data_IF_700020396104
#
_entry.id   IF_700020396104
#
_cell.length_a   1.000
_cell.length_b   1.000
_cell.length_c   1.000
_cell.angle_alpha   90.00
_cell.angle_beta   90.00
_cell.angle_gamma   90.00
#
_symmetry.space_group_name_H-M   'P 1'
#
loop_
_entity.id
_entity.type
_entity.pdbx_description
1 polymer ?
#
# COMPACT_ATOMS: atom_id res chain seq x y z
N UNK A 1 -23.37 -45.61 -16.12
CA UNK A 1 -25.12 -45.50 -15.97
C UNK A 1 -25.80 -44.52 -16.44
N UNK A 2 -25.89 -44.11 -17.62
CA UNK A 2 -25.97 -42.47 -18.36
C UNK A 2 -27.35 -41.79 -17.24
N UNK A 3 -27.35 -40.71 -17.24
CA UNK A 3 -28.55 -40.00 -17.45
C UNK A 3 -27.80 -38.52 -17.26
N UNK A 4 -28.47 -38.30 -19.28
CA UNK A 4 -28.38 -36.76 -19.68
C UNK A 4 -30.32 -35.89 -19.01
N UNK A 5 -29.93 -34.50 -19.06
CA UNK A 5 -31.24 -33.71 -19.92
C UNK A 5 -30.63 -32.15 -19.81
N UNK A 6 -30.23 -31.96 -20.84
CA UNK A 6 -31.22 -31.77 -21.86
C UNK A 6 -31.82 -29.22 -21.72
N UNK A 7 -30.98 -28.70 -22.29
CA UNK A 7 -31.13 -27.06 -22.09
C UNK A 7 -32.71 -27.33 -22.62
N UNK A 8 -33.03 -25.69 -22.36
CA UNK A 8 -34.19 -24.77 -22.44
C UNK A 8 -33.92 -23.49 -22.93
N UNK A 9 -33.67 -23.18 -24.00
CA UNK A 9 -33.64 -21.58 -24.18
C UNK A 9 -35.18 -20.71 -24.12
N UNK A 10 -35.24 -19.64 -23.71
CA UNK A 10 -36.04 -19.02 -24.19
C UNK A 10 -35.79 -17.65 -24.41
N UNK A 11 -35.65 -17.19 -26.12
CA UNK A 11 -35.62 -15.83 -26.00
C UNK A 11 -37.47 -15.22 -26.48
N UNK A 12 -36.98 -13.97 -26.13
CA UNK A 12 -38.10 -13.30 -26.37
C UNK A 12 -37.77 -11.92 -27.27
N UNK A 13 -37.71 -11.78 -28.47
CA UNK A 13 -37.81 -10.31 -29.03
C UNK A 13 -39.54 -9.76 -28.52
N UNK A 14 -38.87 -8.62 -28.97
CA UNK A 14 -40.07 -7.67 -29.31
C UNK A 14 -40.00 -6.28 -29.87
N UNK A 15 -39.89 -6.13 -31.15
CA UNK A 15 -40.10 -5.17 -31.78
C UNK A 15 -41.44 -4.09 -32.04
N UNK A 16 -41.34 -3.34 -32.82
CA UNK A 16 -42.31 -1.33 -32.90
C UNK A 16 -42.40 -0.84 -32.22
N UNK A 17 -42.53 0.33 -32.41
CA UNK A 17 -42.77 0.51 -33.98
C UNK A 17 -42.63 2.26 -33.84
N UNK A 18 -42.00 2.92 -34.47
CA UNK A 18 -42.27 4.44 -35.23
C UNK A 18 -43.91 4.71 -35.72
N UNK A 19 -43.85 6.14 -35.35
CA UNK A 19 -44.44 7.13 -36.16
C UNK A 19 -44.36 8.42 -36.13
N UNK A 20 -44.01 9.00 -36.96
CA UNK A 20 -44.00 10.19 -37.38
C UNK A 20 -45.06 11.06 -37.97
N UNK A 21 -45.59 12.35 -38.26
CA UNK A 21 -45.82 13.43 -38.32
C UNK A 21 -45.96 14.74 -37.59
N UNK A 22 -45.07 15.77 -38.14
CA UNK A 22 -45.26 15.97 -39.59
C UNK A 22 -45.95 18.43 -39.56
N UNK A 23 -45.09 18.80 -39.63
CA UNK A 23 -45.54 20.06 -40.37
C UNK A 23 -45.97 21.33 -39.76
N UNK A 24 -45.06 22.16 -39.91
CA UNK A 24 -45.30 23.54 -40.62
C UNK A 24 -44.58 24.39 -40.19
N UNK A 25 -44.10 25.21 -41.05
CA UNK A 25 -42.93 26.55 -41.32
C UNK A 25 -44.23 27.95 -40.66
N UNK A 26 -43.05 28.80 -40.13
CA UNK A 26 -44.00 30.33 -40.34
C UNK A 26 -42.45 31.11 -40.00
N UNK A 27 -42.23 31.79 -40.76
CA UNK A 27 -41.09 32.82 -40.81
C UNK A 27 -40.86 34.15 -40.01
N UNK A 28 -39.77 34.51 -39.65
CA UNK A 28 -39.45 35.11 -38.40
C UNK A 28 -40.00 36.99 -38.65
N UNK A 29 -39.97 37.33 -37.48
CA UNK A 29 -40.01 39.26 -37.15
C UNK A 29 -38.45 39.71 -37.33
N UNK A 30 -38.19 40.41 -38.32
CA UNK A 30 -37.19 41.39 -38.12
C UNK A 30 -36.15 41.72 -36.61
N UNK A 31 -34.58 41.91 -36.90
CA UNK A 31 -34.04 42.79 -36.34
C UNK A 31 -33.90 43.65 -35.51
N UNK A 32 -33.42 43.60 -34.25
CA UNK A 32 -33.28 45.21 -33.35
C UNK A 32 -31.90 45.37 -33.35
N UNK A 33 -31.53 46.14 -32.26
CA UNK A 33 -29.75 46.80 -32.75
C UNK A 33 -29.37 45.70 -31.72
N UNK A 34 -27.99 45.57 -32.42
CA UNK A 34 -26.80 44.59 -30.83
C UNK A 34 -26.44 45.35 -29.85
N UNK A 35 -26.45 44.48 -28.91
CA UNK A 35 -25.92 44.73 -27.37
C UNK A 35 -24.33 44.14 -28.04
N UNK A 36 -23.79 44.76 -26.89
CA UNK A 36 -22.38 44.73 -27.00
C UNK A 36 -21.81 42.88 -26.55
N UNK A 37 -21.17 42.52 -27.84
CA UNK A 37 -21.20 41.20 -27.20
C UNK A 37 -19.70 41.03 -25.56
N UNK A 38 -20.11 40.66 -24.65
CA UNK A 38 -19.77 40.53 -23.89
C UNK A 38 -18.58 38.91 -24.13
N UNK A 39 -17.26 39.37 -24.60
CA UNK A 39 -16.31 37.71 -24.68
C UNK A 39 -16.54 37.43 -23.76
N UNK A 40 -17.40 35.55 -23.79
CA UNK A 40 -16.68 34.48 -22.85
C UNK A 40 -15.32 34.40 -22.58
N UNK A 41 -14.70 35.12 -21.37
CA UNK A 41 -13.19 34.62 -21.22
C UNK A 41 -12.96 33.12 -21.25
N UNK A 42 -12.19 33.02 -21.98
CA UNK A 42 -11.86 31.53 -21.79
C UNK A 42 -11.76 30.87 -19.97
N UNK A 43 -12.12 30.00 -19.72
CA UNK A 43 -11.97 29.45 -18.22
C UNK A 43 -10.23 29.18 -18.11
N UNK A 44 -10.23 30.50 -17.00
CA UNK A 44 -8.70 30.59 -16.44
C UNK A 44 -8.78 29.16 -16.10
N UNK A 45 -7.73 28.26 -16.39
CA UNK A 45 -7.17 27.14 -16.17
C UNK A 45 -6.22 27.36 -14.79
N UNK A 46 -6.94 26.92 -13.05
CA UNK A 46 -6.39 26.98 -12.32
C UNK A 46 -5.57 26.32 -12.02
N UNK A 47 -4.49 26.45 -12.56
CA UNK A 47 -3.01 25.61 -11.75
C UNK A 47 -3.34 24.96 -10.62
N UNK A 48 -2.75 24.20 -10.07
CA UNK A 48 -2.70 23.51 -8.81
C UNK A 48 -2.01 24.09 -8.23
N UNK A 49 -1.69 24.47 -6.69
CA UNK A 49 -1.03 25.13 -6.24
C UNK A 49 0.90 24.09 -6.24
N UNK A 50 1.82 24.73 -6.35
CA UNK A 50 2.76 24.23 -6.29
C UNK A 50 3.13 23.80 -5.17
N UNK A 51 3.55 22.06 -5.18
CA UNK A 51 2.94 20.91 -4.19
C UNK A 51 4.49 21.99 -3.10
N UNK A 52 4.17 21.84 -1.91
CA UNK A 52 4.74 22.18 -0.44
C UNK A 52 6.39 21.57 -0.71
N UNK A 53 7.34 22.15 -0.55
CA UNK A 53 8.90 21.65 -0.07
C UNK A 53 8.89 21.02 1.00
N UNK A 54 9.26 19.04 0.21
CA UNK A 54 9.10 17.90 1.52
C UNK A 54 10.65 17.80 1.31
N UNK A 55 11.24 17.72 2.47
CA UNK A 55 12.67 17.24 2.88
C UNK A 55 12.81 15.90 3.19
N UNK A 56 13.91 14.45 2.59
CA UNK A 56 14.10 13.74 2.89
C UNK A 56 15.86 13.70 2.96
N UNK A 57 16.14 13.09 4.30
CA UNK A 57 17.19 13.05 4.84
C UNK A 57 17.77 11.42 5.30
N UNK A 58 19.39 11.78 4.92
CA UNK A 58 19.48 10.25 4.86
C UNK A 58 20.23 9.99 6.84
N UNK A 59 19.49 8.92 6.99
CA UNK A 59 19.63 8.79 8.58
C UNK A 59 21.49 8.00 9.07
N UNK A 60 21.60 7.73 7.46
CA UNK A 60 23.22 7.41 7.84
C UNK A 60 24.34 7.99 7.62
N UNK A 61 23.68 9.47 7.66
CA UNK A 61 24.91 10.74 7.57
C UNK A 61 24.34 11.33 9.01
N UNK A 62 25.69 11.66 10.25
CA UNK A 62 25.77 12.22 11.20
C UNK A 62 25.52 13.86 11.12
N UNK A 63 24.65 14.26 11.60
CA UNK A 63 25.02 15.97 11.05
C UNK A 63 25.97 16.89 11.71
N UNK A 64 26.33 17.28 10.96
CA UNK A 64 27.67 18.50 11.43
C UNK A 64 28.03 19.02 12.82
N UNK A 65 28.93 18.67 13.65
CA UNK A 65 28.89 19.26 14.97
C UNK A 65 28.07 18.09 15.56
N UNK A 66 27.35 16.78 15.38
CA UNK A 66 26.68 15.92 15.67
C UNK A 66 24.82 16.69 16.42
N UNK A 67 24.65 17.84 15.81
CA UNK A 67 23.57 18.62 16.21
C UNK A 67 22.50 18.97 14.71
N UNK A 68 21.53 19.10 14.67
CA UNK A 68 20.33 19.31 13.65
C UNK A 68 19.28 20.28 14.33
N UNK A 69 19.18 21.36 13.94
CA UNK A 69 17.71 21.95 14.39
C UNK A 69 17.96 22.57 16.22
N UNK A 70 18.68 22.15 17.04
CA UNK A 70 19.13 22.43 18.35
C UNK A 70 18.62 20.48 18.90
N UNK A 71 19.02 19.60 18.10
CA UNK A 71 18.29 18.25 18.65
C UNK A 71 19.87 17.32 18.52
N UNK A 72 20.26 16.68 19.89
CA UNK A 72 21.19 16.57 19.23
C UNK A 72 21.28 14.41 18.76
N UNK A 73 22.17 14.01 18.05
CA UNK A 73 21.93 13.02 16.78
C UNK A 73 22.97 11.88 17.87
N UNK A 74 22.86 10.66 18.04
CA UNK A 74 23.47 9.60 18.07
C UNK A 74 23.45 8.30 17.53
N UNK A 75 24.40 7.97 17.63
CA UNK A 75 24.80 6.40 16.87
C UNK A 75 23.45 5.41 17.29
N UNK A 76 23.14 4.32 17.04
CA UNK A 76 21.95 3.36 16.92
C UNK A 76 22.44 1.78 16.01
N UNK A 77 23.05 1.57 17.67
CA UNK A 77 23.45 0.20 17.11
C UNK A 77 22.71 -1.29 17.77
N UNK A 78 21.42 -0.45 18.07
CA UNK A 78 20.36 -1.78 18.17
C UNK A 78 19.36 -2.20 16.91
N UNK A 79 18.50 -3.26 17.84
CA UNK A 79 17.38 -3.59 16.47
C UNK A 79 16.74 -2.30 15.83
N UNK A 80 16.42 -2.64 14.67
CA UNK A 80 15.15 -1.88 14.16
C UNK A 80 13.94 -2.47 13.95
N UNK A 81 13.00 -1.50 15.03
CA UNK A 81 11.75 -2.11 15.43
C UNK A 81 11.34 -2.36 13.23
N UNK A 82 10.17 -3.31 13.04
CA UNK A 82 9.35 -3.34 11.86
C UNK A 82 7.83 -3.46 11.96
N UNK A 83 7.11 -3.02 12.17
CA UNK A 83 5.71 -3.58 12.28
C UNK A 83 5.28 -2.87 10.58
N UNK A 84 4.35 -3.83 10.48
CA UNK A 84 3.48 -3.74 9.14
C UNK A 84 2.15 -3.95 8.97
N UNK A 85 1.17 -3.50 8.20
CA UNK A 85 -0.13 -3.39 7.85
C UNK A 85 -0.59 -3.84 6.81
N UNK A 86 -2.25 -4.20 6.61
CA UNK A 86 -2.61 -4.26 5.49
C UNK A 86 -3.84 -2.78 5.48
N UNK A 87 -4.88 -2.73 4.34
CA UNK A 87 -5.48 -1.66 4.21
C UNK A 87 -6.20 -1.50 5.57
N UNK A 88 -6.53 -0.63 6.42
CA UNK A 88 -7.50 -0.38 7.47
C UNK A 88 -8.82 -0.30 7.23
N UNK A 89 -9.46 -0.84 8.10
CA UNK A 89 -11.04 -0.97 8.20
C UNK A 89 -11.47 0.41 8.28
N UNK A 90 -12.28 1.48 7.43
CA UNK A 90 -13.13 2.91 7.67
C UNK A 90 -14.18 2.63 8.32
N UNK A 91 -14.93 1.26 7.81
CA UNK A 91 -16.72 0.96 8.56
C UNK A 91 -16.42 -0.30 8.49
N UNK A 92 -16.35 -0.22 10.16
CA UNK A 92 -16.52 -1.75 10.89
C UNK A 92 -17.91 -2.11 10.56
N UNK A 93 -18.59 -1.66 10.90
CA UNK A 93 -20.09 -2.26 10.18
C UNK A 93 -20.65 -3.00 8.84
N UNK A 94 -19.37 -2.76 7.71
CA UNK A 94 -19.37 -3.08 6.63
C UNK A 94 -18.33 -4.54 6.35
N UNK A 95 -17.53 -4.34 7.33
CA UNK A 95 -16.05 -4.80 7.55
C UNK A 95 -16.73 -6.28 8.21
N UNK A 96 -17.33 -6.29 9.41
CA UNK A 96 -17.66 -7.30 10.25
C UNK A 96 -19.26 -7.44 10.56
N UNK A 97 -20.10 -7.48 9.62
CA UNK A 97 -21.81 -7.48 9.17
C UNK A 97 -21.95 -9.00 9.31
N UNK A 98 -20.66 -9.85 8.95
CA UNK A 98 -20.71 -11.77 9.27
C UNK A 98 -21.25 -12.40 7.88
N UNK A 99 -20.61 -11.36 6.85
CA UNK A 99 -20.73 -12.17 5.41
C UNK A 99 -19.33 -13.13 5.27
N UNK A 100 -18.91 -13.85 4.03
CA UNK A 100 -17.80 -14.66 4.15
C UNK A 100 -16.57 -14.00 4.28
N UNK A 101 -16.41 -12.71 4.37
CA UNK A 101 -15.03 -11.71 4.36
C UNK A 101 -14.95 -11.27 6.00
N UNK A 102 -16.18 -11.40 6.34
CA UNK A 102 -15.47 -10.71 7.51
C UNK A 102 -15.23 -11.20 8.74
N UNK A 103 -14.93 -12.66 9.07
CA UNK A 103 -14.15 -13.28 9.61
C UNK A 103 -12.40 -13.17 9.06
N UNK A 104 -12.60 -13.27 8.34
CA UNK A 104 -10.90 -13.10 7.80
C UNK A 104 -10.23 -11.32 7.82
N UNK A 105 -11.43 -10.49 8.22
CA UNK A 105 -11.12 -8.99 7.70
C UNK A 105 -10.82 -8.62 9.61
N UNK A 106 -11.53 -9.60 10.11
CA UNK A 106 -11.26 -9.61 11.30
C UNK A 106 -9.89 -10.08 11.91
N UNK A 107 -9.67 -10.70 11.62
CA UNK A 107 -8.32 -11.86 11.52
C UNK A 107 -7.42 -10.89 11.37
N UNK A 108 -7.34 -10.37 10.77
CA UNK A 108 -6.07 -9.85 9.90
C UNK A 108 -5.84 -8.15 9.67
N UNK A 109 -6.81 -7.75 10.03
CA UNK A 109 -6.90 -6.02 9.96
C UNK A 109 -6.79 -5.28 11.25
N UNK A 110 -6.78 -4.08 11.41
CA UNK A 110 -7.01 -2.88 11.91
C UNK A 110 -8.12 -1.89 11.55
N UNK A 111 -8.65 -1.38 12.36
CA UNK A 111 -9.46 -0.29 12.22
C UNK A 111 -8.31 1.04 11.61
N UNK A 112 -9.45 1.69 11.34
CA UNK A 112 -8.57 3.29 11.56
C UNK A 112 -8.68 3.94 12.90
N UNK A 113 -9.71 3.44 13.71
CA UNK A 113 -9.05 3.81 15.60
C UNK A 113 -8.12 3.51 16.18
N UNK A 114 -8.28 1.94 15.70
CA UNK A 114 -7.23 0.76 16.09
C UNK A 114 -5.46 1.50 15.81
N UNK A 115 -5.26 1.56 14.33
CA UNK A 115 -4.35 2.77 13.54
C UNK A 115 -4.00 3.67 13.98
N UNK A 116 -4.54 4.45 14.79
CA UNK A 116 -4.66 5.99 14.79
C UNK A 116 -3.98 5.65 16.48
N UNK A 117 -4.36 4.87 17.46
CA UNK A 117 -4.05 4.57 18.52
C UNK A 117 -2.67 3.78 18.51
N UNK A 118 -2.72 3.26 17.35
CA UNK A 118 -1.17 2.34 17.73
C UNK A 118 0.33 3.65 17.22
N UNK A 119 -0.44 4.30 16.25
CA UNK A 119 0.39 5.16 15.70
C UNK A 119 0.85 6.44 16.88
N UNK A 120 0.13 6.69 17.51
CA UNK A 120 0.04 8.00 18.67
C UNK A 120 0.90 6.82 19.95
N UNK A 121 0.89 6.01 20.46
CA UNK A 121 1.44 5.32 21.08
C UNK A 121 2.80 5.02 20.85
N UNK A 122 3.12 4.53 19.10
CA UNK A 122 4.33 4.32 19.21
C UNK A 122 5.31 5.60 19.00
N UNK A 123 4.62 6.95 18.55
CA UNK A 123 5.48 7.56 18.78
C UNK A 123 5.30 8.46 20.04
N UNK A 124 5.01 8.46 21.36
CA UNK A 124 4.54 8.30 22.71
C UNK A 124 5.92 7.39 23.49
N UNK A 125 6.19 6.27 22.54
CA UNK A 125 6.97 5.39 23.50
C UNK A 125 8.61 5.78 22.51
N UNK A 126 8.67 6.88 21.85
CA UNK A 126 10.03 8.06 21.48
C UNK A 126 10.42 6.53 19.82
N UNK A 127 9.69 5.80 19.27
CA UNK A 127 9.95 5.30 17.77
C UNK A 127 9.93 6.97 17.04
N UNK A 128 10.76 6.72 16.17
CA UNK A 128 11.05 7.72 14.53
C UNK A 128 10.95 7.02 13.73
N UNK A 129 10.28 7.32 12.48
CA UNK A 129 10.67 6.50 11.29
C UNK A 129 11.33 6.63 10.43
N UNK A 130 11.78 5.59 9.89
CA UNK A 130 13.49 5.50 9.28
C UNK A 130 12.63 4.32 7.91
N UNK A 131 13.36 4.56 6.98
CA UNK A 131 12.85 3.87 5.64
C UNK A 131 13.56 2.74 5.56
N UNK A 132 13.14 1.47 5.39
CA UNK A 132 13.82 -0.31 4.98
C UNK A 132 15.37 0.47 4.33
N UNK A 133 15.23 0.92 3.39
CA UNK A 133 16.34 0.73 2.75
C UNK A 133 17.43 1.83 3.10
N UNK A 134 17.53 2.67 4.33
CA UNK A 134 18.35 2.95 4.45
C UNK A 134 18.90 1.97 5.52
N UNK A 135 18.45 0.82 6.52
CA UNK A 135 19.10 -0.23 7.15
C UNK A 135 20.07 -0.52 7.14
N UNK A 136 20.26 -1.34 5.19
CA UNK A 136 21.18 -1.88 4.88
C UNK A 136 21.92 -1.17 3.29
N UNK A 137 22.87 -1.78 3.45
CA UNK A 137 23.03 -0.83 1.52
C UNK A 137 24.32 -2.51 1.35
N UNK A 138 24.40 -2.34 0.18
CA UNK A 138 25.16 -3.49 -0.92
C UNK A 138 26.55 -2.59 -1.28
N UNK A 139 27.64 -3.39 -0.74
CA UNK A 139 28.72 -3.31 -0.58
C UNK A 139 29.86 -3.95 -1.54
N UNK A 140 30.93 -4.17 -1.91
CA UNK A 140 31.93 -4.73 -2.23
C UNK A 140 33.00 -5.50 -1.32
N UNK A 141 32.61 -6.57 -1.33
CA UNK A 141 33.86 -7.14 -0.10
C UNK A 141 35.13 -7.32 -0.63
N UNK A 142 36.00 -7.72 0.43
CA UNK A 142 37.60 -7.70 -0.09
C UNK A 142 37.49 -9.01 -1.28
N UNK A 143 37.01 -9.99 -1.61
CA UNK A 143 37.03 -10.49 -2.42
C UNK A 143 36.37 -10.35 -4.11
N UNK A 144 36.25 -9.11 -3.94
CA UNK A 144 35.31 -8.32 -5.05
C UNK A 144 34.22 -8.75 -5.14
N UNK A 145 33.30 -9.83 -4.06
CA UNK A 145 31.77 -9.93 -4.32
C UNK A 145 31.08 -9.27 -3.75
N UNK A 146 29.54 -8.75 -4.19
CA UNK A 146 28.43 -8.11 -3.50
C UNK A 146 28.39 -8.54 -2.23
N UNK A 147 28.06 -7.57 -1.04
CA UNK A 147 27.41 -8.12 0.26
C UNK A 147 26.26 -7.40 0.75
N UNK A 148 26.23 -7.21 1.89
CA UNK A 148 25.39 -6.78 2.64
C UNK A 148 25.89 -6.32 3.72
N UNK A 149 25.53 -5.16 4.13
CA UNK A 149 26.29 -4.60 5.57
C UNK A 149 25.10 -3.81 6.19
N UNK A 150 25.01 -4.03 7.42
CA UNK A 150 23.89 -3.14 8.19
C UNK A 150 24.48 -1.93 8.41
N UNK A 151 23.69 -0.53 7.84
CA UNK A 151 24.33 0.83 8.17
C UNK A 151 23.93 1.02 9.68
N UNK A 152 24.83 2.02 10.21
CA UNK A 152 24.46 2.89 11.16
C UNK A 152 23.92 4.08 11.07
N UNK A 153 22.88 3.50 11.50
CA UNK A 153 21.89 5.14 11.54
C UNK A 153 21.90 6.01 13.03
N UNK A 154 22.20 7.80 12.13
CA UNK A 154 22.21 8.32 13.49
C UNK A 154 20.65 9.05 13.71
N UNK A 155 20.38 8.99 14.88
CA UNK A 155 18.73 9.26 15.50
C UNK A 155 18.65 10.22 16.53
N UNK A 156 17.85 11.35 16.77
CA UNK A 156 17.34 12.24 17.90
C UNK A 156 18.20 10.90 18.87
N UNK A 157 18.94 11.63 19.86
CA UNK A 157 18.94 11.26 21.05
C UNK A 157 17.70 10.50 21.92
N UNK A 158 17.75 9.86 22.66
CA UNK A 158 16.37 8.86 23.26
C UNK A 158 15.56 8.12 22.20
N UNK A 159 15.89 8.94 20.81
CA UNK A 159 14.66 7.94 20.03
C UNK A 159 15.07 6.96 20.06
N UNK A 160 14.18 5.75 19.51
CA UNK A 160 14.17 4.63 18.47
C UNK A 160 13.60 4.20 16.78
N UNK A 161 14.53 3.39 16.03
CA UNK A 161 14.25 3.42 14.51
C UNK A 161 12.98 2.39 14.51
N UNK A 162 11.96 2.68 13.83
CA UNK A 162 10.42 2.03 13.04
C UNK A 162 10.34 2.01 11.50
N UNK A 163 10.70 0.82 11.23
CA UNK A 163 9.89 0.90 9.83
C UNK A 163 8.69 0.88 9.68
N UNK A 164 7.91 1.48 8.94
CA UNK A 164 6.50 0.52 8.83
C UNK A 164 6.65 0.29 7.06
N UNK A 165 5.97 -0.84 6.98
CA UNK A 165 5.11 -1.31 5.29
C UNK A 165 3.72 -1.67 5.44
N UNK A 166 3.23 -1.68 4.32
CA UNK A 166 1.85 -1.45 3.68
C UNK A 166 1.77 -2.85 3.02
N UNK A 167 1.13 -3.78 3.46
CA UNK A 167 0.92 -5.29 2.40
C UNK A 167 -0.50 -5.05 1.83
N UNK A 168 -0.61 -4.95 0.38
CA UNK A 168 -2.07 -5.57 -0.27
C UNK A 168 -2.40 -4.43 -0.32
N UNK A 169 -1.49 -3.15 -0.37
CA UNK A 169 -1.94 -1.81 -0.75
C UNK A 169 -2.60 -1.60 -2.22
N UNK A 170 -3.08 -2.55 -3.20
CA UNK A 170 -3.48 -2.67 -4.12
C UNK A 170 -5.21 -2.28 -4.19
N UNK A 171 -5.94 -2.26 -3.16
CA UNK A 171 -7.07 -2.45 -2.69
C UNK A 171 -7.86 -2.94 -3.80
N UNK A 172 -8.27 -4.43 -3.14
CA UNK A 172 -8.39 -5.32 -4.19
C UNK A 172 -10.69 -4.86 -4.21
N UNK A 173 -10.95 -5.50 -5.19
CA UNK A 173 -12.52 -5.26 -5.30
C UNK A 173 -13.16 -5.75 -4.00
N UNK A 174 -12.98 -6.85 -3.38
CA UNK A 174 -13.89 -6.79 -2.54
C UNK A 174 -13.83 -5.88 -1.34
N UNK A 175 -13.19 -4.65 -1.09
CA UNK A 175 -12.68 -3.99 0.10
C UNK A 175 -13.71 -2.96 -0.07
N UNK A 176 -14.36 -2.45 -1.17
CA UNK A 176 -14.83 -1.52 -1.54
C UNK A 176 -16.62 -1.61 -0.31
N UNK A 177 -17.00 -3.04 -0.55
CA UNK A 177 -18.15 -3.65 -0.32
C UNK A 177 -17.78 -3.91 1.56
N UNK A 178 -16.38 -3.76 1.58
CA UNK A 178 -16.28 -4.18 3.38
C UNK A 178 -15.73 -3.24 3.75
N UNK A 179 -15.51 -2.33 3.84
CA UNK A 179 -15.90 -1.42 4.46
C UNK A 179 -14.37 -0.34 4.38
N UNK A 180 -13.80 -0.67 3.38
CA UNK A 180 -12.65 -0.21 3.35
C UNK A 180 -12.29 0.67 2.56
N UNK A 181 -11.48 1.93 2.17
CA UNK A 181 -10.98 2.91 1.27
C UNK A 181 -10.97 2.18 -0.21
N UNK A 182 -10.84 2.53 -1.12
CA UNK A 182 -10.57 1.71 -2.34
C UNK A 182 -9.72 2.21 -3.56
N UNK A 183 -9.24 3.41 -3.23
CA UNK A 183 -8.13 4.18 -4.03
C UNK A 183 -7.13 5.00 -3.44
N UNK A 184 -6.52 5.19 -3.85
CA UNK A 184 -5.68 6.76 -3.61
C UNK A 184 -5.77 7.81 -4.35
N UNK A 185 -6.21 8.93 -4.58
CA UNK A 185 -6.09 10.02 -5.18
C UNK A 185 -5.04 11.18 -4.84
N UNK A 186 -5.02 12.01 -5.27
CA UNK A 186 -4.68 13.79 -5.08
C UNK A 186 -6.18 14.58 -4.63
N UNK A 187 -6.14 14.71 -3.42
CA UNK A 187 -7.13 15.75 -2.98
C UNK A 187 -6.88 17.26 -3.57
N UNK A 188 -7.65 18.36 -3.26
CA UNK A 188 -7.52 19.50 -4.41
C UNK A 188 -6.79 20.27 -3.94
N UNK A 189 -6.24 19.94 -2.40
CA UNK A 189 -5.19 20.70 -2.08
C UNK A 189 -3.20 19.80 -2.64
N UNK A 190 -3.57 18.86 -3.43
CA UNK A 190 -2.55 18.01 -4.14
C UNK A 190 -2.08 16.69 -2.98
N UNK A 191 -2.28 16.82 -1.72
CA UNK A 191 -1.77 15.49 -0.99
C UNK A 191 -2.73 14.39 -1.29
N UNK A 192 -1.99 13.57 -0.77
CA UNK A 192 -2.63 11.92 -0.94
C UNK A 192 -4.30 11.91 0.01
N UNK A 193 -5.05 11.50 -0.46
CA UNK A 193 -6.35 11.36 -0.04
C UNK A 193 -6.72 9.99 -0.57
N UNK A 194 -7.68 9.22 0.24
CA UNK A 194 -8.25 7.89 -0.35
C UNK A 194 -9.76 8.29 -0.72
N UNK A 195 -10.32 7.76 -1.75
CA UNK A 195 -11.85 7.48 -2.19
C UNK A 195 -12.28 6.17 -1.58
N UNK A 196 -13.39 6.39 -1.27
CA UNK A 196 -14.39 4.96 -0.99
C UNK A 196 -15.60 5.26 -0.85
N UNK A 197 -16.37 4.60 -0.23
CA UNK A 197 -17.98 4.39 0.17
C UNK A 197 -18.28 4.46 1.51
N UNK A 198 -19.17 5.51 1.84
CA UNK A 198 -19.79 5.37 3.07
C UNK A 198 -20.82 3.98 3.00
N UNK A 199 -21.06 3.54 4.65
CA UNK A 199 -22.22 2.99 4.52
C UNK A 199 -23.73 3.23 4.24
N UNK A 200 -23.71 4.36 3.53
CA UNK A 200 -25.18 4.88 2.93
C UNK A 200 -25.24 4.73 1.22
N UNK A 201 -23.82 4.10 0.71
CA UNK A 201 -23.17 3.91 -1.19
C UNK A 201 -23.01 5.60 -1.42
N UNK A 202 -22.95 6.73 -0.19
CA UNK A 202 -22.31 7.66 -1.19
C UNK A 202 -21.11 7.67 -1.05
N UNK A 203 -20.11 8.10 -2.35
CA UNK A 203 -18.71 8.32 -2.41
C UNK A 203 -18.03 9.46 -1.27
N UNK A 204 -16.70 9.07 -1.02
CA UNK A 204 -16.14 9.87 0.30
C UNK A 204 -14.98 10.26 -0.87
N UNK A 205 -14.68 11.03 -0.26
CA UNK A 205 -12.96 11.50 -0.58
C UNK A 205 -12.30 12.15 0.51
N UNK A 206 -11.64 11.05 1.33
CA UNK A 206 -11.05 12.04 2.39
C UNK A 206 -9.25 10.97 3.37
N UNK A 207 -8.90 11.93 3.96
CA UNK A 207 -7.50 11.39 4.24
C UNK A 207 -7.51 10.98 5.77
N UNK A 208 -8.60 10.30 5.73
CA UNK A 208 -9.22 9.24 7.60
C UNK A 208 -9.76 7.99 7.22
N UNK A 209 -9.50 7.46 6.00
CA UNK A 209 -10.05 6.39 5.44
C UNK A 209 -8.88 5.49 5.10
N UNK A 210 -7.97 5.42 5.44
CA UNK A 210 -6.97 4.51 4.91
C UNK A 210 -5.70 5.01 5.41
N UNK A 211 -4.46 4.16 6.33
CA UNK A 211 -3.53 4.03 6.61
C UNK A 211 -2.53 5.49 5.97
N UNK A 212 -2.34 5.34 5.14
CA UNK A 212 -1.50 6.06 4.29
C UNK A 212 -1.85 7.41 4.55
N UNK A 213 -3.05 7.94 3.71
CA UNK A 213 -3.00 9.32 4.46
C UNK A 213 -3.30 9.76 5.50
N UNK A 214 -3.89 8.92 6.68
CA UNK A 214 -3.50 9.34 8.15
C UNK A 214 -1.89 9.06 8.81
N UNK A 215 -0.89 8.01 8.31
CA UNK A 215 0.33 8.64 8.85
C UNK A 215 1.07 9.87 8.11
N UNK A 216 0.22 10.39 6.81
CA UNK A 216 0.84 11.90 6.36
C UNK A 216 0.05 12.53 6.95
N UNK A 217 -1.12 12.67 7.48
CA UNK A 217 -1.66 13.61 8.72
C UNK A 217 -1.03 14.08 9.85
N UNK A 218 -0.64 12.70 10.53
CA UNK A 218 0.01 12.08 11.77
C UNK A 218 1.67 12.93 11.73
N UNK A 219 2.09 12.75 10.77
CA UNK A 219 3.51 13.03 10.23
C UNK A 219 3.48 14.77 9.95
N UNK A 220 2.21 15.00 9.63
CA UNK A 220 1.88 17.11 9.23
C UNK A 220 1.98 17.32 11.08
N UNK A 221 1.04 16.56 11.61
CA UNK A 221 0.99 17.00 13.12
C UNK A 221 2.45 16.74 14.21
N UNK A 222 2.84 15.72 13.87
CA UNK A 222 4.26 15.07 15.02
C UNK A 222 5.10 15.35 13.87
N UNK A 223 6.38 16.31 13.46
CA UNK A 223 7.14 16.13 12.43
C UNK A 223 8.20 15.96 13.22
N UNK A 224 8.19 15.88 13.88
CA UNK A 224 9.59 14.97 14.82
C UNK A 224 9.50 13.26 14.81
N UNK A 225 8.53 12.83 14.56
CA UNK A 225 8.19 11.48 14.15
C UNK A 225 8.68 11.11 12.86
N UNK A 226 8.82 11.85 12.18
CA UNK A 226 9.36 11.54 10.73
C UNK A 226 10.45 12.13 10.36
N UNK A 227 11.66 12.07 11.35
CA UNK A 227 12.71 13.69 11.51
C UNK A 227 13.79 13.02 10.56
N UNK A 228 13.59 12.61 9.48
CA UNK A 228 14.40 11.78 8.20
C UNK A 228 13.14 12.38 6.73
N UNK A 229 11.94 12.61 6.92
CA UNK A 229 11.21 12.28 6.28
C UNK A 229 10.79 10.83 5.63
N UNK A 230 11.34 10.26 6.39
CA UNK A 230 10.76 8.90 5.34
C UNK A 230 9.46 8.50 5.98
N UNK A 231 8.12 7.45 5.97
CA UNK A 231 7.13 7.03 5.88
C UNK A 231 7.15 5.84 6.55
N UNK A 232 7.43 4.92 5.33
CA UNK A 232 7.28 3.71 4.98
C UNK A 232 7.02 3.14 3.39
N UNK A 233 7.11 1.67 3.74
CA UNK A 233 7.37 0.94 2.29
C UNK A 233 5.60 0.33 1.78
N UNK A 234 5.34 0.87 0.59
CA UNK A 234 3.95 0.13 -0.10
C UNK A 234 4.49 -1.42 -0.76
N UNK A 235 3.52 -2.51 0.19
CA UNK A 235 4.32 -3.98 -0.69
C UNK A 235 2.96 -4.38 -1.78
N UNK A 236 3.29 -3.96 -3.00
CA UNK A 236 2.04 -4.14 -3.82
C UNK A 236 2.46 -5.49 -4.90
N UNK A 237 1.03 -6.12 -4.59
CA UNK A 237 0.58 -6.96 -5.91
C UNK A 237 0.58 -6.26 -7.60
N UNK A 238 0.58 -7.11 -8.40
CA UNK A 238 -0.01 -6.70 -9.74
C UNK A 238 -1.55 -6.95 -10.23
N UNK A 239 -1.53 -8.35 -9.50
CA UNK A 239 -3.38 -8.68 -9.73
C UNK A 239 -4.59 -7.89 -10.40
N UNK A 240 -4.58 -6.87 -9.52
CA UNK A 240 -5.54 -5.78 -9.40
C UNK A 240 -5.18 -4.45 -9.47
N UNK A 241 -3.77 -4.63 -10.31
CA UNK A 241 -3.25 -3.09 -10.42
C UNK A 241 -2.61 -2.88 -9.43
N UNK A 242 -2.85 -1.62 -8.88
CA UNK A 242 -2.00 -0.97 -7.76
C UNK A 242 -2.44 0.41 -7.29
N UNK A 243 -2.65 0.84 -6.27
CA UNK A 243 -3.56 1.89 -5.23
C UNK A 243 -4.61 2.26 -5.96
N UNK A 244 -5.46 1.10 -6.29
CA UNK A 244 -6.77 1.13 -6.60
C UNK A 244 -6.90 1.13 -7.87
N UNK A 245 -5.98 1.65 -9.01
CA UNK A 245 -5.94 1.61 -10.25
C UNK A 245 -5.80 0.46 -10.89
N UNK A 246 -6.87 -0.02 -12.07
CA UNK A 246 -6.92 -1.48 -12.70
C UNK A 246 -5.64 -1.09 -13.51
N UNK A 247 -4.47 -1.51 -13.56
CA UNK A 247 -3.14 -1.07 -14.53
C UNK A 247 -2.69 -2.77 -14.84
N UNK A 248 -3.43 -3.85 -14.30
CA UNK A 248 -3.26 -4.85 -14.70
C UNK A 248 -3.51 -5.71 -16.13
N UNK A 249 -2.54 -6.25 -17.07
CA UNK A 249 -3.16 -7.19 -18.09
C UNK A 249 -4.12 -8.57 -17.70
N UNK A 250 -5.03 -8.69 -18.68
CA UNK A 250 -5.73 -9.84 -18.76
C UNK A 250 -5.06 -11.20 -19.53
N UNK A 251 -4.93 -12.15 -18.86
CA UNK A 251 -4.33 -13.31 -19.95
C UNK A 251 -5.38 -13.69 -21.22
N UNK A 252 -6.62 -13.65 -20.66
CA UNK A 252 -7.88 -13.73 -21.21
C UNK A 252 -8.12 -12.69 -22.56
N UNK A 253 -8.27 -12.98 -23.80
CA UNK A 253 -8.82 -12.26 -24.72
C UNK A 253 -9.46 -10.65 -24.73
N UNK A 254 -8.06 -9.87 -24.75
CA UNK A 254 -8.12 -8.72 -24.17
C UNK A 254 -8.75 -7.65 -25.36
N UNK A 255 -9.99 -6.64 -25.39
CA UNK A 255 -10.42 -5.78 -26.16
C UNK A 255 -9.79 -4.86 -26.32
N UNK A 256 -10.15 -3.81 -27.45
CA UNK A 256 -8.97 -2.57 -27.59
C UNK A 256 -9.70 -1.47 -26.39
N UNK A 257 -10.80 -1.63 -26.04
CA UNK A 257 -11.71 -1.12 -24.77
C UNK A 257 -11.13 -1.05 -24.01
N UNK A 258 -10.52 -2.22 -23.28
CA UNK A 258 -9.87 -3.10 -22.02
C UNK A 258 -8.56 -2.16 -21.96
N UNK A 259 -8.20 -2.57 -23.11
CA UNK A 259 -6.82 -1.77 -23.52
C UNK A 259 -6.73 -0.18 -22.77
N UNK A 260 -7.45 0.48 -23.93
CA UNK A 260 -7.88 2.02 -23.90
C UNK A 260 -8.39 2.43 -22.31
N UNK A 261 -8.94 1.45 -21.62
CA UNK A 261 -9.29 2.03 -19.99
C UNK A 261 -7.77 1.33 -19.14
N UNK A 262 -7.19 0.27 -19.51
CA UNK A 262 -6.24 0.40 -18.46
C UNK A 262 -4.62 1.53 -18.73
N UNK A 263 -4.64 2.19 -20.24
CA UNK A 263 -3.52 2.98 -20.35
C UNK A 263 -4.25 4.28 -19.29
N UNK A 264 -5.40 4.27 -19.36
CA UNK A 264 -6.13 5.57 -18.23
C UNK A 264 -5.94 5.49 -17.32
N UNK A 265 -6.05 4.21 -16.63
CA UNK A 265 -5.61 3.70 -15.68
C UNK A 265 -4.47 4.54 -15.03
N UNK A 266 -2.99 4.05 -15.95
CA UNK A 266 -2.10 3.95 -16.02
C UNK A 266 -1.52 5.30 -15.72
N UNK A 267 -1.93 6.36 -16.74
CA UNK A 267 -1.77 8.07 -16.62
C UNK A 267 -2.27 7.85 -15.84
N UNK A 268 -3.50 8.16 -14.97
CA UNK A 268 -4.01 8.16 -14.05
C UNK A 268 -3.38 8.11 -12.64
N UNK A 269 -2.87 6.50 -12.18
CA UNK A 269 -2.00 6.52 -11.16
C UNK A 269 -0.07 7.07 -11.11
N UNK A 270 0.26 7.25 -11.97
CA UNK A 270 1.83 8.17 -11.81
C UNK A 270 1.73 9.65 -11.11
N UNK A 271 0.82 10.15 -11.52
CA UNK A 271 0.83 11.88 -9.91
C UNK A 271 0.51 10.85 -8.49
N UNK A 272 -0.02 10.37 -8.58
CA UNK A 272 -0.19 9.40 -7.37
C UNK A 272 1.19 8.77 -6.57
N UNK A 273 1.56 8.17 -7.33
CA UNK A 273 3.03 7.72 -7.48
C UNK A 273 3.97 8.52 -7.26
N UNK A 274 4.31 9.45 -8.03
CA UNK A 274 4.94 10.42 -8.13
C UNK A 274 4.81 11.21 -6.83
N UNK A 275 3.28 11.60 -6.10
CA UNK A 275 3.82 12.35 -4.93
C UNK A 275 3.88 11.33 -3.79
N UNK A 276 3.60 9.88 -3.70
CA UNK A 276 3.66 9.30 -2.62
C UNK A 276 5.41 8.95 -2.29
N UNK A 277 6.25 9.28 -3.50
CA UNK A 277 7.76 9.34 -3.27
C UNK A 277 8.43 10.45 -3.13
N UNK A 278 7.55 11.38 -3.70
CA UNK A 278 7.94 12.94 -2.91
C UNK A 278 8.19 13.40 -1.86
N UNK A 279 6.93 12.41 -1.14
CA UNK A 279 6.73 12.52 0.56
C UNK A 279 7.34 11.65 1.17
N UNK A 280 8.25 10.59 0.59
CA UNK A 280 8.77 9.79 1.76
C UNK A 280 8.55 8.67 1.98
N UNK A 281 7.25 7.98 0.57
CA UNK A 281 6.96 6.75 0.78
C UNK A 281 7.82 5.89 -0.45
N UNK A 282 7.97 4.63 0.01
CA UNK A 282 8.71 3.61 -0.76
C UNK A 282 7.82 2.16 -1.35
N UNK A 283 8.77 1.60 -2.28
CA UNK A 283 8.26 0.44 -3.05
C UNK A 283 8.95 -0.50 -2.46
N UNK A 284 7.88 -1.51 -2.51
CA UNK A 284 8.57 -3.23 -2.40
C UNK A 284 7.74 -4.36 -3.60
N UNK A 285 8.30 -5.07 -4.09
CA UNK A 285 7.45 -6.48 -4.33
C UNK A 285 6.58 -7.43 -3.23
N UNK A 286 5.10 -7.39 -3.39
CA UNK A 286 4.57 -8.19 -2.83
C UNK A 286 3.98 -9.25 -3.94
N UNK A 287 5.25 -10.48 -5.06
CA UNK A 287 4.64 -10.65 -5.80
C UNK A 287 3.88 -10.24 -6.57
N UNK A 288 2.85 -10.83 -8.22
CA UNK A 288 2.71 -10.02 -8.72
C UNK A 288 1.64 -10.91 -8.81
N UNK A 289 1.03 -11.76 -8.27
CA UNK A 289 -0.70 -12.47 -8.16
C UNK A 289 -0.42 -13.41 -6.65
N UNK A 290 0.25 -12.48 -5.53
CA UNK A 290 0.35 -12.75 -4.48
C UNK A 290 0.33 -14.61 -4.18
N UNK A 291 1.37 -14.98 -4.79
CA UNK A 291 1.40 -16.16 -4.42
C UNK A 291 2.66 -16.59 -3.24
N UNK A 292 2.30 -18.22 -3.49
CA UNK A 292 2.96 -18.58 -1.98
C UNK A 292 4.45 -19.24 -2.46
N UNK A 293 5.15 -18.61 -2.35
CA UNK A 293 6.82 -18.86 -3.17
C UNK A 293 7.48 -20.33 -2.46
N UNK A 294 6.77 -20.61 -1.06
CA UNK A 294 7.19 -22.00 -0.86
C UNK A 294 6.78 -23.05 -1.42
N UNK A 295 5.87 -22.97 -2.25
CA UNK A 295 4.87 -24.16 -2.62
C UNK A 295 4.97 -24.07 -4.33
N UNK A 296 5.52 -22.85 -5.08
CA UNK A 296 5.25 -22.62 -6.26
C UNK A 296 6.39 -23.33 -7.07
N UNK A 297 6.28 -23.29 -8.31
CA UNK A 297 7.84 -24.27 -9.52
C UNK A 297 8.77 -23.11 -9.61
N UNK A 298 9.57 -23.30 -9.93
CA UNK A 298 10.46 -21.64 -10.07
C UNK A 298 10.22 -21.44 -11.45
N UNK A 299 9.33 -22.07 -12.45
CA UNK A 299 8.86 -21.29 -13.41
C UNK A 299 7.98 -20.41 -13.53
N UNK A 300 7.08 -20.83 -12.76
CA UNK A 300 5.86 -20.04 -11.76
C UNK A 300 6.38 -18.95 -11.43
N UNK A 301 6.78 -19.05 -10.66
CA UNK A 301 8.05 -17.63 -9.61
C UNK A 301 8.74 -16.82 -10.62
N UNK A 302 9.23 -17.53 -12.13
CA UNK A 302 9.77 -16.33 -12.65
C UNK A 302 8.58 -16.06 -13.79
N UNK A 303 7.81 -16.21 -14.37
CA UNK A 303 6.73 -15.82 -14.83
C UNK A 303 5.87 -14.33 -13.71
N UNK A 304 5.95 -14.73 -12.81
CA UNK A 304 5.23 -13.45 -11.55
C UNK A 304 6.26 -12.16 -11.72
N UNK A 305 7.35 -12.92 -11.02
CA UNK A 305 8.55 -11.86 -10.84
C UNK A 305 8.42 -10.94 -11.93
N UNK A 306 8.48 -11.64 -13.51
CA UNK A 306 8.74 -10.70 -14.78
C UNK A 306 7.50 -9.84 -14.98
N UNK A 307 6.30 -10.51 -14.73
CA UNK A 307 4.78 -9.90 -14.62
C UNK A 307 5.13 -9.21 -13.57
N UNK A 308 5.35 -8.93 -12.45
CA UNK A 308 5.72 -7.83 -11.39
C UNK A 308 6.51 -6.55 -11.99
N UNK A 309 7.74 -6.72 -12.57
CA UNK A 309 8.52 -6.51 -13.17
C UNK A 309 7.51 -4.99 -14.41
N UNK A 310 6.65 -6.09 -14.92
CA UNK A 310 6.41 -5.45 -16.20
C UNK A 310 5.62 -4.45 -15.96
N UNK A 311 4.24 -5.02 -15.42
CA UNK A 311 3.44 -4.45 -14.74
C UNK A 311 3.47 -3.34 -13.85
N UNK A 312 4.36 -3.35 -12.30
CA UNK A 312 4.08 -3.04 -11.18
C UNK A 312 5.37 -1.69 -11.02
N UNK A 313 6.16 -2.51 -11.35
CA UNK A 313 7.83 -1.94 -11.65
C UNK A 313 8.27 -1.23 -12.44
N UNK A 314 7.38 -1.07 -13.88
CA UNK A 314 7.68 0.61 -14.22
C UNK A 314 6.95 0.92 -13.86
N UNK A 315 5.75 1.08 -13.33
CA UNK A 315 5.32 2.19 -12.41
C UNK A 315 5.64 2.71 -11.13
N UNK A 316 5.84 1.88 -10.28
CA UNK A 316 6.94 2.24 -9.16
C UNK A 316 8.13 2.63 -9.09
N UNK A 317 8.91 2.00 -10.20
CA UNK A 317 10.19 2.09 -10.54
C UNK A 317 11.10 0.52 -10.05
N UNK A 318 12.55 0.65 -9.88
CA UNK A 318 13.05 -0.57 -9.13
C UNK A 318 13.12 -0.72 -7.80
N UNK A 319 13.24 -1.48 -6.68
CA UNK A 319 12.89 -1.86 -5.95
C UNK A 319 13.87 -3.03 -5.73
N UNK A 320 14.72 -3.12 -4.51
CA UNK A 320 15.54 -4.43 -3.91
C UNK A 320 14.69 -4.95 -3.01
N UNK A 321 13.31 -4.73 -2.57
CA UNK A 321 13.18 -5.18 -1.04
C UNK A 321 11.58 -6.39 -1.46
N UNK A 322 11.88 -7.18 -1.25
CA UNK A 322 10.61 -8.56 -1.95
C UNK A 322 9.97 -8.79 -0.06
N UNK A 323 8.65 -8.40 0.08
CA UNK A 323 7.65 -9.08 1.11
C UNK A 323 7.15 -10.18 0.48
N UNK A 324 7.19 -11.33 1.71
CA UNK A 324 6.63 -12.54 1.16
C UNK A 324 5.53 -12.61 1.23
N UNK A 325 4.36 -13.18 0.48
CA UNK A 325 2.81 -13.30 0.39
C UNK A 325 2.66 -14.54 1.71
N UNK A 326 1.48 -14.34 2.69
CA UNK A 326 1.25 -15.19 3.62
C UNK A 326 2.61 -15.42 4.32
N UNK A 327 3.94 -14.61 4.36
CA UNK A 327 4.66 -15.04 5.28
C UNK A 327 5.60 -16.11 4.96
N UNK A 328 5.34 -17.01 3.97
CA UNK A 328 5.84 -17.84 3.14
C UNK A 328 7.41 -18.02 2.51
N UNK A 329 8.41 -18.58 2.76
CA UNK A 329 9.16 -18.65 2.72
C UNK A 329 9.88 -19.28 1.44
N UNK A 330 10.56 -19.27 0.59
CA UNK A 330 10.81 -19.84 -0.94
C UNK A 330 11.26 -21.20 -0.58
N UNK A 331 11.18 -22.20 -1.54
CA UNK A 331 11.97 -23.19 -1.34
C UNK A 331 11.09 -24.22 -0.63
N UNK A 332 9.85 -24.41 -0.19
CA UNK A 332 8.87 -25.01 1.06
C UNK A 332 9.49 -24.33 2.24
N UNK A 333 9.29 -22.83 2.26
CA UNK A 333 9.48 -22.31 3.74
C UNK A 333 10.65 -22.72 3.90
N UNK A 334 12.02 -22.72 3.31
CA UNK A 334 13.51 -22.78 3.26
C UNK A 334 14.27 -21.72 3.85
N UNK A 335 14.05 -22.27 5.42
CA UNK A 335 14.93 -21.01 6.40
C UNK A 335 16.68 -20.94 6.28
N UNK A 336 17.07 -21.79 5.17
CA UNK A 336 18.72 -21.63 4.84
C UNK A 336 18.33 -20.81 3.89
N UNK A 337 17.29 -20.73 2.84
CA UNK A 337 17.28 -20.08 2.09
C UNK A 337 18.54 -19.89 0.93
N UNK A 338 18.74 -21.24 0.49
CA UNK A 338 19.36 -21.97 -0.33
C UNK A 338 18.90 -22.53 -1.34
N UNK A 339 17.53 -22.61 -1.87
CA UNK A 339 17.09 -23.17 -2.68
C UNK A 339 17.02 -22.18 -4.05
N UNK A 340 16.91 -22.85 -5.28
CA UNK A 340 16.55 -22.44 -6.30
C UNK A 340 15.77 -21.25 -7.08
N UNK A 341 14.45 -21.14 -5.94
CA UNK A 341 13.47 -19.76 -5.93
C UNK A 341 14.23 -18.64 -5.41
N UNK A 342 14.81 -18.88 -3.99
CA UNK A 342 15.93 -17.93 -3.50
C UNK A 342 16.58 -17.21 -4.28
N UNK A 343 17.43 -18.50 -4.66
CA UNK A 343 18.83 -17.61 -5.44
C UNK A 343 18.60 -16.70 -7.04
N UNK A 344 17.27 -17.08 -7.22
CA UNK A 344 16.82 -16.79 -8.96
C UNK A 344 15.97 -15.33 -7.85
N UNK A 345 15.42 -15.26 -7.61
CA UNK A 345 14.88 -14.06 -6.85
C UNK A 345 15.92 -12.91 -6.63
N UNK A 346 16.75 -13.35 -5.85
CA UNK A 346 18.30 -12.83 -5.71
C UNK A 346 19.29 -12.16 -6.69
N UNK A 347 19.38 -13.14 -7.74
CA UNK A 347 19.63 -12.81 -8.98
C UNK A 347 19.18 -11.78 -9.88
N UNK A 348 17.51 -11.40 -9.62
CA UNK A 348 16.38 -10.65 -10.01
C UNK A 348 17.16 -9.28 -9.16
N UNK A 349 17.43 -8.97 -8.46
CA UNK A 349 18.29 -8.34 -7.90
C UNK A 349 17.60 -7.94 -6.20
N UNK A 350 17.30 -8.67 -5.85
CA UNK A 350 15.98 -8.53 -4.41
C UNK A 350 17.10 -8.53 -3.69
N UNK A 351 17.40 -8.16 -2.25
CA UNK A 351 18.75 -7.45 -1.45
C UNK A 351 17.71 -7.97 -0.21
N UNK A 352 16.68 -7.62 0.17
CA UNK A 352 16.06 -7.32 1.56
C UNK A 352 14.48 -8.51 1.44
N UNK A 353 14.81 -9.28 2.12
CA UNK A 353 13.97 -10.58 2.18
C UNK A 353 13.30 -10.52 3.45
N UNK A 354 11.62 -9.84 3.41
CA UNK A 354 10.73 -9.80 4.65
C UNK A 354 9.50 -10.83 4.59
N UNK A 355 9.73 -11.51 6.05
CA UNK A 355 8.92 -11.96 5.86
C UNK A 355 7.50 -12.00 7.14
N UNK A 356 6.56 -12.67 7.83
CA UNK A 356 5.84 -12.22 9.16
C UNK A 356 6.81 -13.29 10.30
N UNK A 357 7.14 -12.53 11.30
CA UNK A 357 7.53 -13.03 12.06
C UNK A 357 6.63 -13.06 13.66
N UNK A 358 7.71 -13.33 14.80
CA UNK A 358 6.93 -13.39 16.36
C UNK A 358 8.00 -11.83 17.20
N UNK A 359 8.60 -11.29 15.96
CA UNK A 359 9.85 -10.64 16.52
C UNK A 359 9.82 -10.19 15.68
N UNK A 360 10.87 -8.88 15.48
CA UNK A 360 11.42 -7.98 14.23
C UNK A 360 12.88 -8.65 14.44
N UNK A 361 13.30 -9.03 13.52
CA UNK A 361 14.23 -9.87 13.50
C UNK A 361 15.02 -9.62 12.08
N UNK A 362 16.56 -9.53 11.90
CA UNK A 362 17.30 -9.50 10.93
C UNK A 362 18.55 -9.94 10.65
N UNK A 363 18.98 -10.71 9.75
CA UNK A 363 20.31 -11.15 10.17
C UNK A 363 20.86 -10.95 8.28
N UNK A 364 22.29 -10.91 7.91
CA UNK A 364 22.83 -10.84 6.84
C UNK A 364 23.76 -12.08 6.64
N UNK A 365 23.05 -12.45 5.36
CA UNK A 365 23.40 -14.11 4.84
C UNK A 365 25.09 -13.92 4.25
N UNK A 366 25.95 -14.19 4.60
CA UNK A 366 27.37 -13.61 4.31
C UNK A 366 27.96 -14.28 3.10
N UNK A 367 27.21 -15.88 2.40
CA UNK A 367 27.42 -16.35 1.16
C UNK A 367 27.22 -15.91 -0.13
N UNK A 368 25.64 -15.27 0.25
CA UNK A 368 25.02 -14.51 -0.89
C UNK A 368 24.74 -12.97 -0.48
N UNK A 369 24.93 -12.21 -0.91
CA UNK A 369 24.06 -11.05 -1.16
C UNK A 369 22.52 -10.35 -0.90
N UNK A 370 22.47 -10.97 0.66
CA UNK A 370 20.71 -10.74 0.87
C UNK A 370 20.75 -10.12 2.50
N UNK A 371 19.51 -9.57 2.89
CA UNK A 371 18.88 -9.51 3.97
C UNK A 371 18.08 -10.62 4.40
N UNK A 372 17.91 -11.22 5.41
CA UNK A 372 16.54 -11.52 5.63
C UNK A 372 16.33 -11.15 7.23
N UNK A 373 14.60 -10.82 6.51
CA UNK A 373 14.00 -10.23 7.66
C UNK A 373 12.37 -10.87 8.56
N UNK A 374 12.17 -10.72 9.60
CA UNK A 374 10.52 -11.03 10.19
C UNK A 374 10.47 -9.50 10.44
N UNK A 375 8.90 -9.51 10.42
CA UNK A 375 7.65 -8.22 11.13
C UNK A 375 6.68 -8.65 11.60
N UNK A 376 6.43 -7.72 12.58
CA UNK A 376 5.49 -8.05 13.51
C UNK A 376 3.72 -7.45 12.78
N UNK A 377 3.04 -7.90 12.82
CA UNK A 377 1.59 -7.76 12.28
C UNK A 377 0.85 -7.24 13.30
N UNK A 378 0.58 -6.14 13.56
CA UNK A 378 -0.79 -5.83 14.46
C UNK A 378 -1.83 -5.67 13.37
N UNK A 379 -2.54 -6.67 14.45
CA UNK A 379 -3.81 -7.40 13.18
C UNK A 379 -4.80 -8.00 14.69
N UNK A 380 -6.13 -8.42 13.65
CA UNK A 380 -6.80 -8.47 15.13
C UNK A 380 -7.08 -9.70 15.92
N UNK A 381 -6.28 -10.55 15.22
CA UNK A 381 -5.32 -12.18 16.07
C UNK A 381 -3.92 -11.60 16.98
N UNK A 382 -3.62 -11.00 16.50
CA UNK A 382 -2.16 -10.32 17.45
C UNK A 382 -2.57 -9.30 18.63
N UNK A 383 -3.70 -8.76 18.39
CA UNK A 383 -4.35 -7.77 19.47
C UNK A 383 -5.33 -8.55 20.61
N UNK A 384 -6.12 -9.82 20.08
CA UNK A 384 -6.82 -10.49 21.01
C UNK A 384 -5.39 -11.30 21.59
N UNK A 385 -4.60 -12.19 21.57
CA UNK A 385 -4.06 -13.16 21.81
C UNK A 385 -2.39 -13.10 21.53
N UNK A 386 -1.64 -11.46 21.36
CA UNK A 386 -0.48 -11.41 21.76
C UNK A 386 0.09 -10.01 22.43
N UNK A 387 -0.57 -9.82 23.32
CA UNK A 387 -0.44 -8.76 23.71
C UNK A 387 0.48 -8.32 24.77
N UNK A 388 1.18 -9.33 24.83
CA UNK A 388 2.53 -8.87 25.85
C UNK A 388 3.89 -8.94 24.56
N UNK A 389 3.38 -9.45 23.41
CA UNK A 389 4.55 -9.41 22.29
C UNK A 389 4.71 -8.06 22.01
N UNK A 390 3.78 -7.16 21.87
CA UNK A 390 3.48 -5.90 21.37
C UNK A 390 3.91 -4.57 22.46
N UNK A 391 4.27 -5.03 23.98
CA UNK A 391 4.18 -4.25 24.88
C UNK A 391 4.95 -2.72 24.77
N UNK A 392 6.34 -3.60 24.04
CA UNK A 392 6.94 -2.40 23.73
C UNK A 392 6.65 -0.94 22.67
N UNK A 393 5.32 -1.50 21.96
CA UNK A 393 4.57 -1.00 20.62
C UNK A 393 3.77 -0.46 21.57
N UNK A 394 2.56 -1.00 22.07
CA UNK A 394 1.37 -0.45 22.51
C UNK A 394 0.67 -1.67 23.22
N UNK A 395 -0.68 -1.06 24.25
CA UNK A 395 -1.14 -2.45 24.59
C UNK A 395 -2.62 -2.27 23.99
N UNK A 396 -2.41 -3.54 23.55
CA UNK A 396 -3.68 -4.28 22.97
C UNK A 396 -4.83 -3.93 23.75
N UNK A 397 -4.85 -3.70 24.96
CA UNK A 397 -6.18 -3.51 26.09
C UNK A 397 -6.67 -1.91 25.62
N UNK A 398 -5.98 -0.80 25.05
CA UNK A 398 -5.54 1.11 24.96
C UNK A 398 -6.53 0.60 23.66
N UNK A 399 -5.90 0.05 22.84
CA UNK A 399 -5.91 0.04 20.93
C UNK A 399 -7.34 -0.85 20.53
N UNK A 400 -7.82 -2.17 20.95
CA UNK A 400 -8.80 -2.61 20.51
C UNK A 400 -9.84 -2.33 21.62
N UNK A 401 -11.11 -1.73 19.68
CA UNK A 401 -12.21 -1.54 19.93
C UNK A 401 -13.15 -2.76 20.06
N UNK A 402 -13.04 -3.13 21.31
CA UNK A 402 -13.89 -4.69 21.58
C UNK A 402 -15.76 -4.13 20.94
N UNK A 403 -16.50 -2.93 20.93
CA UNK A 403 -17.46 -2.74 20.74
C UNK A 403 -18.13 -2.70 18.92
N UNK A 404 -16.85 -2.70 18.43
CA UNK A 404 -17.42 -2.75 16.93
C UNK A 404 -16.97 -4.08 16.31
N UNK A 405 -16.00 -4.47 16.83
CA UNK A 405 -15.61 -6.22 16.25
C UNK A 405 -16.24 -7.44 16.77
N UNK A 406 -16.15 -8.62 15.89
CA UNK A 406 -17.16 -9.57 16.21
C UNK A 406 -16.62 -10.09 18.15
N UNK A 407 -17.88 -10.68 18.48
CA UNK A 407 -17.22 -11.31 19.92
C UNK A 407 -16.66 -12.76 19.75
N UNK A 408 -15.36 -12.53 20.00
CA UNK A 408 -14.57 -13.57 19.95
C UNK A 408 -13.88 -14.22 21.52
N UNK A 409 -13.06 -15.07 21.84
CA UNK A 409 -12.11 -15.40 22.72
C UNK A 409 -11.04 -13.99 22.73
N UNK A 410 -10.38 -13.13 23.94
CA UNK A 410 -9.67 -12.24 24.39
C UNK A 410 -8.56 -13.11 25.00
N UNK A 411 -7.49 -13.72 25.02
CA UNK A 411 -6.29 -14.06 26.12
C UNK A 411 -4.96 -12.71 26.69
N UNK A 412 -6.06 -11.39 27.39
CA UNK A 412 -5.06 -10.47 28.25
C UNK A 412 -4.84 -10.59 29.55
N UNK A 413 -4.49 -11.72 30.11
CA UNK A 413 -4.20 -11.97 31.13
C UNK A 413 -3.05 -11.83 31.34
#
# INVERSE_FOLDING_TARGET
MMRRLTALLLTLLTLLSLTACGGQSSDPPAEGPDAPDAGEGEPVEVLPPEPEPYTILDPTVMPEGGVRDGVTYVAWDGIVEHLFFHPVVAYPELAFDGDAQANGIDDYMVTVDEYDKILQSVYDKGYVLVDIGDVWSETTGEDGAPKMVKNTLYLPEGKKPLILSYDDTNYYDYMLQNGFAYKLILGEDGKIASWGKDPQGNEVVSRDLDAIPILDKFVEEHPDFSPFGAKGCLSLTGYQGILGYRTQTDTQSWTDAQEANRQKEIEAVKPIVAELKRTGWTFGSHTWGHIRLGSKSLETIQEDTQRWFDEVGSLVGPTTILFYPHGERPDGNDWQNTGPVFQYLQSQGFRVFASVGIESFSYIKKDICAVICDRLHPDGTTLRHSRDRYLQFYDAKDIMDVTVRPQREIDWA
#
